data_IF_072028267599
#
_entry.id   IF_072028267599
#
_cell.length_a   1.000
_cell.length_b   1.000
_cell.length_c   1.000
_cell.angle_alpha   90.00
_cell.angle_beta   90.00
_cell.angle_gamma   90.00
#
_symmetry.space_group_name_H-M   'P 1'
#
loop_
_entity.id
_entity.type
_entity.pdbx_description
1 polymer ?
#
# COMPACT_ATOMS: atom_id res chain seq x y z
N UNK A 1 23.08 58.68 48.99
CA UNK A 1 24.03 58.54 47.97
C UNK A 1 24.48 56.39 48.22
N UNK A 2 24.68 56.23 49.16
CA UNK A 2 24.87 54.71 49.23
C UNK A 2 23.60 54.02 48.62
N UNK A 3 22.77 54.53 49.76
CA UNK A 3 21.28 53.66 49.63
C UNK A 3 20.71 53.40 48.34
N UNK A 4 20.77 54.51 47.71
CA UNK A 4 20.03 54.27 45.84
C UNK A 4 21.30 53.76 45.12
N UNK A 5 22.59 53.70 45.58
CA UNK A 5 23.28 52.57 44.97
C UNK A 5 22.76 50.64 44.82
N UNK A 6 22.61 50.60 46.62
CA UNK A 6 22.38 49.29 46.55
C UNK A 6 21.04 48.85 46.45
N UNK A 7 19.85 49.63 46.12
CA UNK A 7 18.52 49.56 45.29
C UNK A 7 18.92 49.33 43.89
N UNK A 8 19.26 50.14 42.84
CA UNK A 8 19.42 49.77 41.65
C UNK A 8 20.34 48.67 41.57
N UNK A 9 21.59 48.37 42.25
CA UNK A 9 21.96 46.85 42.35
C UNK A 9 21.26 45.67 42.49
N UNK A 10 20.11 45.91 43.77
CA UNK A 10 19.06 44.47 43.56
C UNK A 10 17.92 44.84 42.75
N UNK A 11 17.55 45.71 41.92
CA UNK A 11 16.82 45.51 40.72
C UNK A 11 17.40 45.38 39.90
N UNK A 12 18.63 45.37 39.47
CA UNK A 12 19.94 45.11 38.54
C UNK A 12 19.71 43.45 38.37
N UNK A 13 19.74 42.94 39.55
CA UNK A 13 20.06 41.71 40.43
C UNK A 13 18.85 40.51 39.94
N UNK A 14 17.71 41.51 40.13
CA UNK A 14 16.47 40.80 40.39
C UNK A 14 16.09 40.75 38.17
N UNK A 15 16.07 41.40 38.07
CA UNK A 15 16.02 41.47 36.76
C UNK A 15 16.64 40.26 35.74
N UNK A 16 18.09 40.37 36.20
CA UNK A 16 19.10 39.21 35.73
C UNK A 16 18.68 37.70 35.97
N UNK A 17 18.32 37.42 37.20
CA UNK A 17 17.95 36.52 37.54
C UNK A 17 16.05 35.84 37.04
N UNK A 18 15.58 37.04 36.89
CA UNK A 18 13.99 36.74 36.03
C UNK A 18 14.73 36.48 34.35
N UNK A 19 15.61 37.25 33.55
CA UNK A 19 16.02 36.94 32.64
C UNK A 19 16.57 35.02 32.26
N UNK A 20 17.29 34.95 33.42
CA UNK A 20 18.00 33.61 33.29
C UNK A 20 16.50 32.50 33.40
N UNK A 21 15.78 32.53 34.26
CA UNK A 21 14.71 31.92 34.88
C UNK A 21 13.83 31.98 32.97
N UNK A 22 13.57 33.05 32.57
CA UNK A 22 13.03 32.61 31.46
C UNK A 22 13.69 32.13 30.33
N UNK A 23 15.09 32.12 30.29
CA UNK A 23 16.21 31.10 29.50
C UNK A 23 16.22 29.75 29.65
N UNK A 24 16.23 29.57 30.95
CA UNK A 24 15.72 28.20 31.41
C UNK A 24 14.35 27.60 30.75
N UNK A 25 13.56 27.88 31.38
CA UNK A 25 12.35 27.49 31.12
C UNK A 25 11.77 27.03 29.39
N UNK A 26 12.19 28.11 28.52
CA UNK A 26 12.75 28.11 27.04
C UNK A 26 13.54 27.06 26.95
N UNK A 27 14.77 27.00 27.52
CA UNK A 27 15.74 25.98 26.90
C UNK A 27 14.75 24.40 27.65
N UNK A 28 13.66 24.11 28.74
CA UNK A 28 13.65 23.17 29.00
C UNK A 28 12.41 22.99 28.20
N UNK A 29 11.52 23.84 27.71
CA UNK A 29 10.05 23.92 26.86
C UNK A 29 11.36 23.06 25.11
N UNK A 30 12.16 23.88 24.61
CA UNK A 30 12.46 22.81 23.57
C UNK A 30 13.23 21.47 23.50
N UNK A 31 13.69 21.76 24.83
CA UNK A 31 14.49 20.21 24.93
C UNK A 31 13.36 19.20 24.86
N UNK A 32 12.03 19.05 26.11
CA UNK A 32 11.33 18.55 25.70
C UNK A 32 10.05 18.33 24.25
N UNK A 33 10.78 19.52 23.61
CA UNK A 33 9.73 19.68 21.79
C UNK A 33 10.64 18.51 21.24
N UNK A 34 12.03 18.54 21.58
CA UNK A 34 13.22 18.06 20.47
C UNK A 34 13.04 16.37 20.98
N UNK A 35 12.82 16.21 22.50
CA UNK A 35 12.47 14.23 23.23
C UNK A 35 11.06 13.69 22.50
N UNK A 36 10.43 14.92 22.05
CA UNK A 36 9.32 14.13 21.96
C UNK A 36 9.08 14.08 20.37
N UNK A 37 9.29 15.10 19.82
CA UNK A 37 9.77 15.07 18.18
C UNK A 37 10.36 13.22 18.06
N UNK A 38 11.52 13.13 18.66
CA UNK A 38 12.65 11.92 18.23
C UNK A 38 11.49 10.64 19.13
N UNK A 39 10.65 11.04 19.65
CA UNK A 39 9.78 9.56 20.20
C UNK A 39 8.83 9.27 19.19
N UNK A 40 7.96 9.95 18.03
CA UNK A 40 7.38 10.59 17.23
C UNK A 40 8.23 9.38 16.28
N UNK A 41 9.12 10.21 15.66
CA UNK A 41 9.83 9.54 14.83
C UNK A 41 10.38 8.08 14.84
N UNK A 42 10.59 7.27 16.10
CA UNK A 42 11.05 6.51 16.89
C UNK A 42 9.78 5.48 16.75
N UNK A 43 8.95 6.07 16.99
CA UNK A 43 7.72 5.06 17.17
C UNK A 43 7.17 4.82 15.59
N UNK A 44 7.22 6.37 14.79
CA UNK A 44 6.61 5.75 13.23
C UNK A 44 7.60 4.68 12.21
N UNK A 45 9.25 4.68 13.21
CA UNK A 45 9.87 3.68 12.30
C UNK A 45 9.63 2.58 13.08
N UNK A 46 9.09 2.34 13.73
CA UNK A 46 8.77 0.87 14.46
C UNK A 46 7.61 0.72 13.94
N UNK A 47 6.07 1.51 13.78
CA UNK A 47 4.98 1.22 13.34
C UNK A 47 5.40 0.54 11.70
N UNK A 48 6.32 1.31 10.89
CA UNK A 48 6.26 1.17 9.40
C UNK A 48 6.97 -0.26 9.44
N UNK A 49 8.00 -0.76 10.63
CA UNK A 49 8.43 -1.98 10.54
C UNK A 49 7.75 -3.19 10.69
N UNK A 50 6.94 -2.79 11.68
CA UNK A 50 5.59 -4.10 11.82
C UNK A 50 4.80 -3.75 10.58
N UNK A 51 4.80 -3.09 10.12
CA UNK A 51 3.81 -3.46 8.97
C UNK A 51 4.27 -4.15 7.69
N UNK A 52 5.71 -3.58 7.78
CA UNK A 52 6.79 -4.65 6.68
C UNK A 52 6.80 -5.93 6.85
N UNK A 53 6.92 -6.30 8.23
CA UNK A 53 6.87 -7.51 9.19
C UNK A 53 5.46 -8.50 9.24
N UNK A 54 4.30 -7.37 9.18
CA UNK A 54 2.92 -8.23 8.74
C UNK A 54 2.93 -8.20 7.21
N UNK A 55 3.30 -7.53 6.77
CA UNK A 55 3.05 -7.74 5.00
C UNK A 55 3.74 -8.90 4.50
N UNK A 56 5.16 -9.18 5.31
CA UNK A 56 6.06 -9.99 4.94
C UNK A 56 5.37 -11.43 5.28
N UNK A 57 4.81 -11.83 6.43
CA UNK A 57 4.59 -12.78 6.85
C UNK A 57 2.77 -13.08 6.23
N UNK A 58 2.06 -12.05 5.71
CA UNK A 58 0.93 -11.79 4.91
C UNK A 58 0.88 -12.35 3.68
N UNK A 59 1.96 -12.13 2.79
CA UNK A 59 2.44 -11.79 1.50
C UNK A 59 2.57 -13.04 0.50
N UNK A 60 3.33 -14.43 0.84
CA UNK A 60 3.18 -15.17 0.81
C UNK A 60 1.93 -16.03 1.11
N UNK A 61 0.78 -15.47 0.11
CA UNK A 61 -0.23 -15.82 0.28
C UNK A 61 -0.19 -17.43 -0.05
N UNK A 62 -0.73 -18.12 1.18
CA UNK A 62 -0.70 -19.44 1.41
C UNK A 62 -1.45 -20.27 0.27
N UNK A 63 -2.35 -19.78 -0.54
CA UNK A 63 -3.41 -19.79 -1.09
C UNK A 63 -2.66 -19.88 -2.67
N UNK A 64 -1.83 -18.78 -2.62
CA UNK A 64 -1.06 -18.78 -3.92
C UNK A 64 -0.37 -19.98 -3.95
N UNK A 65 0.77 -19.76 -2.89
CA UNK A 65 1.52 -21.30 -3.20
C UNK A 65 0.74 -22.70 -3.13
N UNK A 66 -0.40 -23.31 -2.45
CA UNK A 66 -0.64 -23.97 -2.59
C UNK A 66 -1.42 -24.63 -3.75
N UNK A 67 -2.36 -23.59 -4.42
CA UNK A 67 -2.79 -23.41 -6.00
C UNK A 67 -1.50 -23.86 -6.66
N UNK A 68 -0.75 -23.41 -6.83
CA UNK A 68 0.66 -23.42 -7.70
C UNK A 68 0.84 -24.82 -7.86
N UNK A 69 0.99 -25.18 -6.41
CA UNK A 69 1.71 -26.22 -6.30
C UNK A 69 0.57 -27.64 -6.21
N UNK A 70 -1.12 -27.54 -5.81
CA UNK A 70 -2.19 -28.37 -6.55
C UNK A 70 -2.31 -28.52 -7.79
N UNK A 71 -2.23 -27.62 -9.14
CA UNK A 71 -2.41 -27.39 -10.26
C UNK A 71 -0.67 -28.16 -10.93
N UNK A 72 0.18 -27.83 -10.16
CA UNK A 72 1.45 -29.01 -10.30
C UNK A 72 1.81 -30.45 -10.08
N UNK A 73 0.99 -31.03 -9.25
CA UNK A 73 0.69 -32.31 -8.86
C UNK A 73 -0.40 -32.92 -9.78
N UNK A 74 -1.12 -31.87 -10.47
CA UNK A 74 -2.46 -32.48 -11.11
C UNK A 74 -1.67 -32.29 -13.01
N UNK A 75 -0.69 -31.76 -12.68
CA UNK A 75 -0.12 -31.50 -14.37
C UNK A 75 0.77 -32.09 -14.09
N UNK A 76 1.30 -33.44 -14.22
CA UNK A 76 2.59 -33.79 -14.02
C UNK A 76 3.35 -34.67 -15.32
N UNK A 77 3.54 -34.45 -16.47
CA UNK A 77 3.87 -34.89 -17.05
C UNK A 77 4.87 -34.17 -18.37
N UNK A 78 5.88 -34.01 -18.22
CA UNK A 78 6.96 -33.30 -18.89
C UNK A 78 6.94 -32.13 -19.16
N UNK A 79 6.33 -30.97 -18.70
CA UNK A 79 6.26 -29.42 -18.50
C UNK A 79 7.32 -28.55 -17.23
N UNK A 80 7.76 -29.97 -16.42
CA UNK A 80 7.89 -29.49 -15.11
C UNK A 80 8.81 -28.43 -14.63
N UNK A 81 10.06 -28.45 -15.55
CA UNK A 81 11.44 -27.38 -15.43
C UNK A 81 11.17 -26.30 -15.43
N UNK A 82 10.11 -26.54 -16.77
CA UNK A 82 10.31 -24.40 -17.15
C UNK A 82 8.93 -23.68 -16.32
N UNK A 83 8.10 -24.85 -16.01
CA UNK A 83 7.11 -23.37 -14.81
C UNK A 83 7.32 -23.69 -13.15
N UNK A 84 8.18 -24.50 -13.03
CA UNK A 84 8.69 -24.58 -11.92
C UNK A 84 9.61 -23.19 -11.55
N UNK A 85 10.90 -23.34 -12.76
CA UNK A 85 11.30 -21.83 -12.71
C UNK A 85 10.26 -20.63 -12.56
N UNK A 86 9.72 -20.81 -13.34
CA UNK A 86 8.94 -19.69 -13.52
C UNK A 86 8.00 -19.15 -11.93
N UNK A 87 7.60 -20.49 -11.35
CA UNK A 87 7.08 -20.02 -9.88
C UNK A 87 8.38 -19.68 -8.94
N UNK A 88 9.62 -20.40 -9.20
CA UNK A 88 10.42 -19.89 -8.06
C UNK A 88 11.07 -18.47 -8.64
N UNK A 89 10.65 -17.71 -9.49
CA UNK A 89 11.20 -16.47 -10.11
C UNK A 89 10.04 -15.50 -9.69
N UNK A 90 8.59 -15.72 -9.53
CA UNK A 90 7.85 -14.57 -8.93
C UNK A 90 7.42 -14.99 -7.56
N UNK A 91 7.73 -16.27 -7.43
CA UNK A 91 8.12 -16.42 -5.26
C UNK A 91 9.34 -15.32 -4.51
N UNK A 92 10.37 -15.14 -5.54
CA UNK A 92 11.71 -14.17 -5.57
C UNK A 92 11.09 -12.97 -5.45
N UNK A 93 10.68 -12.21 -6.80
CA UNK A 93 10.31 -11.30 -6.94
C UNK A 93 9.37 -11.04 -5.71
N UNK A 94 8.26 -11.65 -5.60
CA UNK A 94 7.60 -11.11 -4.61
C UNK A 94 7.40 -11.04 -3.04
N UNK A 95 8.97 -11.61 -2.72
CA UNK A 95 10.16 -11.59 -1.34
C UNK A 95 10.66 -10.16 -1.44
N UNK A 96 11.52 -10.11 -2.77
CA UNK A 96 11.64 -8.83 -2.77
C UNK A 96 10.98 -7.81 -3.21
N UNK A 97 9.99 -7.54 -3.74
CA UNK A 97 9.03 -6.54 -3.29
C UNK A 97 8.62 -6.17 -1.77
N UNK A 98 7.97 -7.62 -1.13
CA UNK A 98 7.46 -7.69 0.13
C UNK A 98 8.56 -6.53 1.24
N UNK A 99 10.44 -6.55 0.78
CA UNK A 99 10.85 -6.14 1.63
C UNK A 99 10.87 -4.10 1.42
N UNK A 100 10.12 -3.47 0.67
CA UNK A 100 9.95 -2.61 -0.11
C UNK A 100 9.09 -1.69 0.32
N UNK A 101 9.26 -0.84 1.13
CA UNK A 101 7.80 0.55 1.17
C UNK A 101 7.24 0.80 -0.68
N UNK A 102 8.10 1.23 -0.98
CA UNK A 102 7.59 1.68 -2.96
C UNK A 102 8.94 1.10 -3.91
N UNK A 103 8.09 0.70 -5.17
CA UNK A 103 8.83 0.68 -5.92
C UNK A 103 8.61 1.47 -7.12
N UNK A 104 9.11 0.98 -8.33
CA UNK A 104 8.31 1.73 -9.89
C UNK A 104 7.40 0.75 -10.30
N UNK A 105 6.41 1.96 -10.78
CA UNK A 105 5.36 1.30 -11.11
C UNK A 105 5.24 0.39 -12.32
N UNK A 106 6.69 0.70 -13.08
CA UNK A 106 7.16 -0.85 -13.60
C UNK A 106 7.41 -1.87 -13.15
N UNK A 107 7.82 -1.97 -12.12
CA UNK A 107 7.92 -3.09 -11.29
C UNK A 107 7.08 -4.19 -10.73
N UNK A 108 5.95 -3.09 -10.18
CA UNK A 108 4.37 -3.27 -9.97
C UNK A 108 3.90 -4.05 -11.13
N UNK A 109 3.76 -3.49 -12.20
CA UNK A 109 3.34 -4.43 -13.43
C UNK A 109 4.01 -5.30 -14.08
N UNK A 110 4.86 -5.38 -14.25
CA UNK A 110 5.73 -6.18 -13.90
C UNK A 110 5.54 -7.36 -13.13
N UNK A 111 5.33 -7.65 -12.61
CA UNK A 111 4.66 -8.35 -11.30
C UNK A 111 3.34 -9.12 -11.03
N UNK A 112 2.39 -7.99 -11.39
CA UNK A 112 1.22 -8.42 -11.90
C UNK A 112 0.81 -9.12 -13.09
N UNK A 113 1.71 -8.91 -13.71
CA UNK A 113 1.21 -9.56 -15.42
C UNK A 113 1.64 -10.84 -15.26
N UNK A 114 2.61 -11.50 -14.66
CA UNK A 114 3.58 -12.90 -14.71
C UNK A 114 2.49 -13.32 -13.79
N UNK A 115 1.86 -12.79 -12.84
CA UNK A 115 0.94 -13.28 -11.30
C UNK A 115 -0.45 -13.57 -12.42
N UNK A 116 -0.59 -12.89 -13.43
CA UNK A 116 -2.11 -12.81 -14.21
C UNK A 116 -2.32 -14.05 -15.26
N UNK A 117 -0.60 -14.09 -15.61
CA UNK A 117 -0.45 -15.25 -16.66
C UNK A 117 -0.50 -16.52 -16.02
N UNK A 118 0.33 -16.68 -14.68
CA UNK A 118 0.16 -17.69 -14.12
C UNK A 118 -1.64 -18.42 -13.49
N UNK A 119 -2.37 -17.32 -13.25
CA UNK A 119 -3.81 -17.42 -12.60
C UNK A 119 -4.69 -17.88 -14.27
N UNK A 120 -4.13 -16.97 -15.65
CA UNK A 120 -4.67 -17.68 -16.51
C UNK A 120 -4.42 -19.12 -16.90
N UNK A 121 -3.52 -19.32 -17.13
CA UNK A 121 -3.31 -20.69 -17.14
C UNK A 121 -4.40 -21.78 -16.80
N UNK A 122 -4.67 -21.41 -15.08
CA UNK A 122 -5.59 -22.08 -14.49
C UNK A 122 -7.33 -22.02 -14.84
N UNK A 123 -7.76 -20.63 -15.30
CA UNK A 123 -9.31 -20.51 -15.89
C UNK A 123 -9.40 -20.19 -17.37
N UNK A 124 -8.38 -21.07 -17.91
CA UNK A 124 -8.03 -21.22 -19.45
C UNK A 124 -8.76 -20.17 -20.24
N UNK A 125 -9.02 -19.48 -21.30
CA UNK A 125 -9.48 -18.91 -22.57
C UNK A 125 -10.53 -18.09 -22.57
N UNK A 126 -11.27 -18.13 -21.04
CA UNK A 126 -12.51 -17.62 -20.90
C UNK A 126 -11.80 -15.85 -20.02
N UNK A 127 -10.55 -15.99 -19.77
CA UNK A 127 -10.17 -15.02 -19.12
C UNK A 127 -9.47 -13.18 -20.51
N UNK A 128 -9.92 -12.17 -20.38
CA UNK A 128 -9.09 -11.27 -20.67
C UNK A 128 -8.31 -10.36 -19.59
N UNK A 129 -7.03 -10.21 -19.44
CA UNK A 129 -6.67 -8.96 -18.92
C UNK A 129 -6.05 -8.18 -19.72
N UNK A 130 -6.13 -6.71 -18.90
CA UNK A 130 -5.61 -5.82 -20.50
C UNK A 130 -4.88 -4.85 -18.85
N UNK A 131 -3.99 -3.76 -19.13
CA UNK A 131 -3.19 -2.51 -18.56
C UNK A 131 -3.55 -1.45 -19.51
N UNK A 132 -3.95 -0.56 -19.47
CA UNK A 132 -3.98 0.73 -19.74
C UNK A 132 -3.23 1.74 -19.11
N UNK A 133 -1.79 2.62 -19.45
CA UNK A 133 -1.39 3.28 -18.54
C UNK A 133 -0.91 4.43 -19.56
N UNK A 134 -1.37 5.80 -18.93
CA UNK A 134 -0.73 6.73 -19.34
C UNK A 134 -0.02 7.48 -20.21
N UNK A 135 -0.05 7.75 -21.43
CA UNK A 135 0.89 8.03 -21.69
C UNK A 135 2.43 9.20 -21.86
N UNK A 136 1.73 10.19 -20.53
CA UNK A 136 2.46 10.93 -19.63
C UNK A 136 3.04 10.38 -18.50
N UNK A 137 2.95 8.47 -18.15
CA UNK A 137 3.23 8.28 -16.80
C UNK A 137 4.97 7.57 -17.36
N UNK A 138 6.17 8.19 -17.04
CA UNK A 138 6.93 7.37 -17.04
C UNK A 138 7.06 6.17 -15.70
N UNK A 139 6.55 5.20 -15.98
CA UNK A 139 6.36 3.80 -15.44
C UNK A 139 7.61 3.21 -14.90
N UNK A 140 9.23 3.53 -15.34
CA UNK A 140 10.48 3.62 -14.45
C UNK A 140 10.90 4.70 -13.82
N UNK A 141 9.97 5.57 -13.53
CA UNK A 141 10.40 6.90 -12.42
C UNK A 141 9.21 6.97 -11.25
N UNK A 142 7.97 6.20 -11.67
CA UNK A 142 6.47 7.27 -11.32
C UNK A 142 7.07 5.69 -10.34
N UNK A 143 7.34 6.02 -8.67
CA UNK A 143 7.21 5.20 -7.87
C UNK A 143 5.73 4.99 -7.10
N UNK A 144 5.24 4.03 -6.12
CA UNK A 144 3.86 3.33 -6.01
C UNK A 144 4.18 2.91 -4.95
N UNK A 145 3.30 2.62 -3.71
CA UNK A 145 3.73 1.70 -2.75
C UNK A 145 3.16 0.35 -3.16
N UNK A 146 4.37 -0.72 -3.05
CA UNK A 146 4.92 -2.21 -3.34
C UNK A 146 3.79 -2.88 -2.72
N UNK A 147 3.20 -4.00 -3.74
CA UNK A 147 2.14 -5.23 -3.67
C UNK A 147 0.89 -4.15 -3.74
N UNK A 148 0.55 -2.67 -4.00
CA UNK A 148 -0.66 -2.81 -3.88
C UNK A 148 -1.55 -3.06 -5.32
N UNK A 149 -0.97 -2.80 -6.38
CA UNK A 149 -1.60 -3.25 -7.67
C UNK A 149 -1.97 -4.52 -7.36
N UNK A 150 -0.70 -5.32 -7.17
CA UNK A 150 -1.06 -6.84 -6.92
C UNK A 150 -2.23 -7.68 -6.19
N UNK A 151 -2.26 -6.98 -4.99
CA UNK A 151 -3.56 -6.75 -4.07
C UNK A 151 -4.67 -7.03 -4.55
N UNK A 152 -4.70 -5.94 -5.52
CA UNK A 152 -5.86 -5.34 -5.94
C UNK A 152 -6.22 -6.34 -6.80
N UNK A 153 -5.12 -6.82 -7.56
CA UNK A 153 -5.82 -7.66 -8.77
C UNK A 153 -5.81 -9.48 -8.25
N UNK A 154 -5.59 -9.76 -6.96
CA UNK A 154 -5.51 -10.76 -6.64
C UNK A 154 -6.87 -10.56 -6.04
N UNK A 155 -7.42 -9.66 -5.58
CA UNK A 155 -8.69 -9.81 -4.96
C UNK A 155 -9.64 -9.72 -5.69
N UNK A 156 -9.38 -8.96 -7.30
CA UNK A 156 -10.18 -9.78 -8.20
C UNK A 156 -10.24 -11.03 -8.55
N UNK A 157 -9.20 -11.59 -8.70
CA UNK A 157 -9.08 -12.61 -9.39
C UNK A 157 -9.81 -13.60 -8.51
N UNK A 158 -9.53 -13.80 -6.91
CA UNK A 158 -9.94 -14.80 -6.15
C UNK A 158 -11.38 -14.86 -5.23
N UNK A 159 -11.62 -13.43 -4.92
CA UNK A 159 -12.97 -12.57 -5.02
C UNK A 159 -13.91 -12.69 -5.82
N UNK A 160 -13.64 -11.72 -7.06
CA UNK A 160 -14.34 -11.01 -8.34
C UNK A 160 -15.01 -12.35 -9.08
N UNK A 161 -13.65 -13.17 -9.65
CA UNK A 161 -13.90 -13.82 -10.80
C UNK A 161 -13.60 -15.40 -10.34
N UNK A 162 -13.36 -15.68 -9.24
CA UNK A 162 -13.40 -17.15 -9.00
C UNK A 162 -14.87 -17.47 -8.95
N UNK A 163 -15.17 -18.40 -9.63
CA UNK A 163 -16.60 -19.16 -9.52
C UNK A 163 -17.71 -18.81 -10.73
N UNK A 164 -16.55 -17.44 -11.28
CA UNK A 164 -17.94 -17.19 -12.36
C UNK A 164 -18.06 -17.63 -13.48
N UNK A 165 -19.09 -18.03 -14.11
CA UNK A 165 -19.33 -18.54 -15.53
C UNK A 165 -19.44 -18.17 -16.62
N UNK A 166 -19.29 -16.55 -16.25
CA UNK A 166 -18.85 -15.35 -17.75
C UNK A 166 -17.84 -15.45 -18.17
N UNK A 167 -17.26 -14.73 -19.11
CA UNK A 167 -16.64 -14.35 -19.75
C UNK A 167 -15.83 -13.47 -18.54
N UNK A 168 -14.87 -13.99 -18.38
CA UNK A 168 -14.06 -13.13 -17.07
C UNK A 168 -12.82 -11.63 -17.74
N UNK A 169 -13.30 -10.31 -17.21
CA UNK A 169 -12.10 -9.58 -17.80
C UNK A 169 -12.09 -9.05 -16.56
N UNK A 170 -10.68 -8.71 -16.29
CA UNK A 170 -9.53 -7.45 -15.40
C UNK A 170 -8.64 -6.66 -16.16
N UNK A 171 -8.86 -5.61 -16.05
CA UNK A 171 -8.89 -4.07 -16.39
C UNK A 171 -7.62 -3.65 -15.22
N UNK A 172 -6.64 -2.91 -15.86
CA UNK A 172 -6.14 -1.83 -15.19
C UNK A 172 -5.81 -0.73 -15.88
N UNK A 173 -6.60 0.36 -15.36
CA UNK A 173 -6.54 1.97 -15.80
C UNK A 173 -5.69 2.87 -15.15
N UNK A 174 -3.86 3.48 -15.49
CA UNK A 174 -3.39 4.46 -15.03
C UNK A 174 -3.59 5.58 -15.72
N UNK A 175 -4.03 6.67 -14.72
CA UNK A 175 -3.82 7.68 -15.33
C UNK A 175 -3.34 8.78 -14.87
N UNK A 176 -2.85 10.01 -15.07
CA UNK A 176 -2.14 10.98 -14.66
C UNK A 176 -3.13 12.00 -14.10
N UNK A 177 -3.48 12.49 -13.52
CA UNK A 177 -4.18 13.14 -12.88
C UNK A 177 -3.61 15.16 -12.97
N UNK A 178 -4.77 16.08 -12.92
CA UNK A 178 -4.28 17.89 -12.94
C UNK A 178 -2.92 17.61 -11.57
N UNK A 179 -3.06 16.99 -10.77
CA UNK A 179 -2.06 17.46 -9.31
C UNK A 179 -1.09 17.04 -9.75
N UNK A 180 -0.60 16.01 -10.40
CA UNK A 180 0.79 15.27 -10.57
C UNK A 180 0.23 13.59 -10.00
N UNK A 181 -0.69 13.72 -9.08
CA UNK A 181 -1.00 12.31 -8.65
C UNK A 181 -1.28 11.39 -9.79
N UNK A 182 -1.02 10.18 -9.53
CA UNK A 182 -1.62 8.98 -10.08
C UNK A 182 -2.77 8.22 -9.58
N UNK A 183 -3.94 8.20 -10.62
CA UNK A 183 -5.01 6.99 -10.22
C UNK A 183 -4.74 6.14 -10.96
N UNK A 184 -4.82 4.99 -9.96
CA UNK A 184 -4.31 3.48 -10.45
C UNK A 184 -6.58 3.21 -10.14
N UNK A 185 -7.11 2.45 -11.32
CA UNK A 185 -8.11 1.64 -11.20
C UNK A 185 -7.81 -0.01 -11.34
N UNK A 186 -8.22 -1.13 -10.82
CA UNK A 186 -8.69 -1.88 -11.12
C UNK A 186 -10.43 -2.59 -11.05
N UNK A 187 -10.36 -3.15 -12.58
CA UNK A 187 -11.50 -3.24 -12.58
C UNK A 187 -12.20 -5.04 -13.24
N UNK A 188 -13.06 -5.37 -12.11
CA UNK A 188 -13.43 -6.95 -12.36
C UNK A 188 -14.78 -6.97 -12.83
N UNK A 189 -15.19 -8.01 -13.93
CA UNK A 189 -16.86 -7.76 -14.07
C UNK A 189 -17.46 -9.25 -13.43
N UNK A 190 -16.87 -9.41 -12.08
CA UNK A 190 -17.42 -10.84 -11.46
C UNK A 190 -18.18 -10.44 -10.74
N UNK A 191 -18.10 -11.41 -9.26
CA UNK A 191 -19.33 -11.27 -8.20
C UNK A 191 -19.59 -10.11 -7.88
N UNK A 192 -18.74 -8.94 -7.60
CA UNK A 192 -18.62 -7.82 -6.81
C UNK A 192 -18.58 -8.22 -5.28
N UNK A 193 -18.43 -7.19 -4.54
CA UNK A 193 -18.38 -6.77 -3.06
C UNK A 193 -20.09 -8.04 -2.78
N UNK A 194 -19.56 -9.10 -1.92
CA UNK A 194 -20.83 -9.31 -0.98
C UNK A 194 -21.50 -8.08 -0.26
N UNK A 195 -22.87 -8.12 0.16
CA UNK A 195 -23.34 -7.04 1.01
C UNK A 195 -22.91 -7.33 2.14
N UNK A 196 -22.63 -8.78 2.92
CA UNK A 196 -21.91 -8.58 4.37
C UNK A 196 -20.36 -8.87 4.43
N UNK A 197 -19.47 -8.32 3.34
CA UNK A 197 -18.39 -8.78 2.95
C UNK A 197 -17.65 -7.00 3.89
N UNK A 198 -17.62 -6.89 5.31
CA UNK A 198 -17.14 -6.63 5.89
C UNK A 198 -15.68 -5.34 5.74
N UNK A 199 -15.50 -4.74 4.98
CA UNK A 199 -14.33 -4.43 4.06
C UNK A 199 -13.18 -4.29 5.33
N UNK A 200 -13.81 -4.00 6.54
CA UNK A 200 -12.76 -3.73 7.80
C UNK A 200 -12.59 -5.39 8.18
N UNK A 201 -12.32 -6.21 7.82
CA UNK A 201 -12.04 -7.62 8.82
C UNK A 201 -10.45 -7.33 8.55
N UNK A 202 -9.93 -7.13 9.75
CA UNK A 202 -8.39 -7.10 10.16
C UNK A 202 -7.52 -8.29 9.30
N UNK A 203 -6.53 -8.25 8.75
CA UNK A 203 -5.85 -9.50 8.25
C UNK A 203 -6.19 -9.42 6.96
N UNK A 204 -7.00 -8.65 6.13
CA UNK A 204 -6.85 -8.82 4.52
C UNK A 204 -6.25 -7.57 3.87
N UNK A 205 -5.92 -8.39 2.25
CA UNK A 205 -5.09 -7.25 1.61
C UNK A 205 -5.41 -5.98 1.87
N UNK A 206 -7.20 -5.90 1.78
CA UNK A 206 -7.52 -4.54 1.69
C UNK A 206 -7.35 -3.63 2.96
N UNK A 207 -7.64 -4.26 4.15
CA UNK A 207 -6.92 -3.51 5.46
C UNK A 207 -5.19 -3.06 5.21
N UNK A 208 -5.02 -3.66 5.14
CA UNK A 208 -3.43 -3.18 4.90
C UNK A 208 -3.34 -2.23 3.83
N UNK A 209 -3.78 -2.40 2.93
CA UNK A 209 -3.54 -0.97 1.80
C UNK A 209 -4.12 0.12 2.54
N UNK A 210 -5.31 -0.34 3.47
CA UNK A 210 -6.03 0.81 3.80
C UNK A 210 -4.97 1.63 5.36
N UNK A 211 -4.22 0.99 5.84
CA UNK A 211 -3.77 0.95 7.37
C UNK A 211 -2.08 1.56 6.88
N UNK A 212 -2.04 1.18 5.62
CA UNK A 212 -0.47 1.53 4.93
C UNK A 212 -0.74 2.86 4.37
N UNK A 213 -1.62 3.35 3.50
CA UNK A 213 -2.33 4.30 3.72
C UNK A 213 -2.17 5.29 4.60
N UNK A 214 -3.11 5.35 5.50
CA UNK A 214 -2.97 5.89 6.59
C UNK A 214 -1.90 6.45 7.41
N UNK A 215 -0.37 5.48 7.47
CA UNK A 215 0.24 5.94 7.75
C UNK A 215 1.50 6.88 7.25
N UNK A 216 1.56 6.72 5.67
CA UNK A 216 2.24 7.18 4.09
C UNK A 216 1.58 8.65 4.35
N UNK A 217 0.29 9.16 4.74
CA UNK A 217 -0.36 10.58 5.09
C UNK A 217 0.00 11.15 6.16
N UNK A 218 0.06 10.24 7.35
CA UNK A 218 0.77 10.82 8.58
C UNK A 218 1.87 10.97 8.38
N UNK A 219 3.10 10.41 8.01
CA UNK A 219 4.41 10.40 7.82
C UNK A 219 5.12 11.13 6.61
N UNK A 220 4.30 11.09 5.78
CA UNK A 220 5.28 11.57 4.50
C UNK A 220 4.47 12.99 3.77
N UNK A 221 3.09 13.44 4.55
CA UNK A 221 2.28 14.32 4.35
C UNK A 221 2.11 14.10 2.72
N UNK A 222 1.89 12.97 2.26
CA UNK A 222 1.23 12.10 0.82
C UNK A 222 -0.27 12.38 1.24
N UNK A 223 -0.88 13.10 0.08
CA UNK A 223 -2.43 12.65 0.14
C UNK A 223 -3.05 11.63 -0.71
N UNK A 224 -2.70 10.13 -0.39
CA UNK A 224 -3.42 9.09 -1.10
C UNK A 224 -4.89 8.56 -0.47
N UNK A 225 -5.23 8.12 -1.32
CA UNK A 225 -6.85 7.27 -0.87
C UNK A 225 -6.90 5.96 -1.96
N UNK A 226 -7.90 5.18 -1.12
CA UNK A 226 -8.39 4.27 -1.59
C UNK A 226 -10.13 3.73 -1.29
N UNK A 227 -10.27 3.75 -2.76
CA UNK A 227 -11.95 3.41 -2.27
C UNK A 227 -11.77 2.16 -3.37
N UNK A 228 -13.31 1.26 -2.99
CA UNK A 228 -13.93 -0.13 -3.51
C UNK A 228 -15.25 0.03 -3.47
N UNK A 229 -15.98 -0.43 -4.68
CA UNK A 229 -17.58 -0.24 -5.41
C UNK A 229 -18.08 -1.14 -5.91
N UNK A 230 -19.10 -1.49 -5.93
CA UNK A 230 -19.77 -2.58 -6.75
C UNK A 230 -20.30 -1.46 -8.04
N UNK A 231 -19.78 -2.29 -9.13
CA UNK A 231 -19.95 -1.83 -10.60
C UNK A 231 -21.44 -1.94 -10.81
N UNK A 232 -22.65 -1.31 -11.17
CA UNK A 232 -23.63 -1.02 -11.21
C UNK A 232 -24.20 -1.26 -12.64
N UNK A 233 -24.93 -1.74 -13.45
CA UNK A 233 -25.88 -1.65 -14.39
C UNK A 233 -26.92 -0.95 -14.11
N UNK A 234 -27.09 -0.81 -15.54
CA UNK A 234 -28.30 0.07 -15.83
C UNK A 234 -30.04 -0.82 -15.21
N UNK A 235 -29.52 -2.01 -15.17
CA UNK A 235 -30.78 -2.64 -14.28
C UNK A 235 -31.07 -3.01 -12.90
N UNK A 236 -29.76 -2.32 -12.40
CA UNK A 236 -29.73 -2.54 -11.14
C UNK A 236 -28.45 -3.81 -10.25
N UNK A 237 -28.36 -4.41 -10.97
CA UNK A 237 -27.69 -5.61 -10.95
C UNK A 237 -26.01 -5.39 -11.07
N UNK A 238 -25.66 -5.84 -9.34
CA UNK A 238 -23.96 -5.67 -9.94
C UNK A 238 -23.36 -6.67 -11.09
N UNK A 239 -22.38 -5.61 -11.65
CA UNK A 239 -21.50 -5.90 -12.68
C UNK A 239 -20.06 -6.51 -12.14
N UNK A 240 -19.78 -6.38 -10.97
CA UNK A 240 -18.24 -6.48 -11.04
C UNK A 240 -17.85 -5.59 -9.65
N UNK A 241 -16.47 -5.10 -9.44
CA UNK A 241 -15.87 -4.44 -9.01
C UNK A 241 -14.97 -3.21 -9.41
N UNK A 242 -14.98 -2.59 -8.64
CA UNK A 242 -13.78 -1.15 -9.06
C UNK A 242 -13.17 -0.56 -7.66
N UNK A 243 -11.91 -0.69 -7.78
CA UNK A 243 -11.04 -0.63 -7.03
C UNK A 243 -9.98 0.62 -7.25
N UNK A 244 -10.35 2.28 -6.67
CA UNK A 244 -9.55 3.16 -7.01
C UNK A 244 -8.27 3.67 -6.05
N UNK A 245 -7.03 3.74 -6.34
CA UNK A 245 -6.15 4.31 -5.55
C UNK A 245 -5.82 5.19 -6.15
N UNK A 246 -5.74 6.50 -5.24
CA UNK A 246 -4.87 7.36 -5.49
C UNK A 246 -3.53 7.67 -4.97
N UNK A 247 -2.34 8.04 -5.73
CA UNK A 247 -0.89 7.96 -5.21
C UNK A 247 -0.48 9.24 -5.44
#
# INVERSE_FOLDING_TARGET
>A
AIEHKNAEIQESRSIIFAIVGLAAIISLFVALYIVRSHRKSEQAKLNIMQLKLRNVRNRISPHFIFNVLNSKIASSRGKETAELLELSKLIRLNIDMSCQIEVTLQRELDFVQRYVEVERSMMGDIFEFTVNVDKAINKRATMVPAMFIQILVENAIVHGLNGWDGYKKLCINITKCEDDRIRIVVTDNGHGLAETAVVDKENTGLSIIRQTIALVNENAKRNMSFQIRNLVGSNGNVKGCECVLMV
#
